data_IF_785616159971
#
_entry.id   IF_785616159971
#
_cell.length_a   1.000
_cell.length_b   1.000
_cell.length_c   1.000
_cell.angle_alpha   90.00
_cell.angle_beta   90.00
_cell.angle_gamma   90.00
#
_symmetry.space_group_name_H-M   'P 1'
#
loop_
_entity.id
_entity.type
_entity.pdbx_description
1 polymer ?
#
# COMPACT_ATOMS: atom_id res chain seq x y z
N UNK A 1 -0.60 0.80 -11.58
CA UNK A 1 0.23 1.79 -10.54
C UNK A 1 0.36 1.05 -9.24
N UNK A 2 1.43 0.78 -8.76
CA UNK A 2 2.06 -0.11 -7.69
C UNK A 2 2.28 1.17 -6.31
N UNK A 3 1.78 1.19 -5.27
CA UNK A 3 2.03 1.59 -4.19
C UNK A 3 2.43 1.43 -2.95
N UNK A 4 3.31 1.53 -2.35
CA UNK A 4 4.21 1.14 -1.01
C UNK A 4 3.08 2.16 -0.30
N UNK A 5 2.88 1.48 1.04
CA UNK A 5 1.69 2.31 2.64
C UNK A 5 2.94 1.61 3.68
N UNK A 6 2.68 2.64 4.55
CA UNK A 6 3.66 2.64 5.83
C UNK A 6 2.74 3.30 6.74
N UNK A 7 2.73 2.71 8.14
CA UNK A 7 2.17 3.15 9.33
C UNK A 7 0.90 2.14 9.56
N UNK A 8 0.52 1.17 8.55
CA UNK A 8 -0.55 0.28 8.99
C UNK A 8 -0.55 -0.45 10.26
N UNK A 9 -1.49 -0.93 10.86
CA UNK A 9 -1.84 -1.13 11.94
C UNK A 9 -0.90 -2.91 11.86
N UNK A 10 -0.33 -3.11 12.89
CA UNK A 10 0.59 -4.69 12.94
C UNK A 10 -0.30 -5.88 12.57
N UNK A 11 -1.86 -5.90 12.46
CA UNK A 11 -2.49 -7.20 12.64
C UNK A 11 -3.30 -6.77 11.24
N UNK A 12 -3.01 -5.74 10.23
CA UNK A 12 -3.87 -5.77 8.89
C UNK A 12 -3.31 -7.53 8.50
N UNK A 13 -3.70 -7.52 7.89
CA UNK A 13 -3.45 -9.15 6.44
C UNK A 13 -3.76 -8.34 5.11
N UNK A 14 -3.40 -9.19 4.02
CA UNK A 14 -3.25 -8.34 2.77
C UNK A 14 -5.04 -8.46 2.52
N UNK A 15 -6.08 -9.04 3.18
CA UNK A 15 -7.62 -8.98 3.08
C UNK A 15 -8.08 -7.62 3.32
N UNK A 16 -7.22 -7.22 4.77
CA UNK A 16 -7.64 -5.82 5.35
C UNK A 16 -7.14 -4.36 4.20
N UNK A 17 -5.94 -4.77 3.86
CA UNK A 17 -5.44 -4.19 3.18
C UNK A 17 -6.13 -3.71 1.86
N UNK A 18 -6.41 -4.76 1.29
CA UNK A 18 -7.20 -4.93 -0.14
C UNK A 18 -8.89 -3.91 0.49
N UNK A 19 -9.51 -4.46 1.33
CA UNK A 19 -10.62 -3.73 1.85
C UNK A 19 -10.66 -2.29 2.19
N UNK A 20 -9.26 -1.51 2.38
CA UNK A 20 -8.96 -0.30 2.50
C UNK A 20 -9.10 0.37 1.48
N UNK A 21 -8.61 -0.17 0.15
CA UNK A 21 -8.28 0.37 -1.29
C UNK A 21 -9.57 0.18 -2.10
N UNK A 22 -10.52 -0.90 -1.90
CA UNK A 22 -11.47 -1.14 -2.86
C UNK A 22 -12.53 0.31 -2.56
N UNK A 23 -12.61 0.72 -2.10
CA UNK A 23 -13.83 1.89 -1.97
C UNK A 23 -13.45 2.98 -4.07
N UNK A 24 -12.23 2.55 -4.03
CA UNK A 24 -11.30 3.64 -5.23
C UNK A 24 -11.18 3.02 -6.10
N UNK A 25 -11.36 1.99 -6.00
CA UNK A 25 -11.45 1.02 -7.63
C UNK A 25 -11.43 -0.27 -7.67
N UNK A 26 -10.75 -1.09 -8.51
CA UNK A 26 -10.32 -2.60 -8.91
C UNK A 26 -8.68 -2.52 -7.88
N UNK A 27 -8.63 -3.26 -7.45
CA UNK A 27 -7.38 -3.88 -6.48
C UNK A 27 -6.71 -4.96 -7.51
N UNK A 28 -5.30 -4.75 -8.09
CA UNK A 28 -4.75 -6.25 -8.66
C UNK A 28 -3.96 -7.25 -7.53
N UNK A 29 -3.44 -6.33 -6.43
CA UNK A 29 -2.75 -7.32 -5.89
C UNK A 29 -2.38 -6.05 -4.46
N UNK A 30 -2.42 -7.14 -3.33
CA UNK A 30 -2.04 -6.88 -2.07
C UNK A 30 -0.60 -7.59 -1.40
N UNK A 31 -0.15 -6.88 -0.41
CA UNK A 31 1.27 -7.84 -0.02
C UNK A 31 1.21 -7.00 1.47
N UNK A 32 1.37 -7.89 2.31
CA UNK A 32 1.82 -7.15 3.62
C UNK A 32 3.46 -7.60 3.87
N UNK A 33 4.34 -6.47 4.08
CA UNK A 33 5.69 -7.05 4.60
C UNK A 33 5.98 -7.46 6.04
N UNK A 34 6.35 -8.67 5.73
CA UNK A 34 6.92 -9.70 7.41
C UNK A 34 8.30 -9.60 7.02
N UNK A 35 8.33 -9.19 8.67
CA UNK A 35 9.45 -9.58 8.94
C UNK A 35 10.33 -10.85 8.75
N UNK A 36 11.25 -11.33 8.19
CA UNK A 36 12.18 -12.48 8.17
C UNK A 36 12.52 -13.15 9.28
N UNK A 37 12.65 -12.30 10.55
CA UNK A 37 13.24 -12.88 11.55
C UNK A 37 12.12 -13.29 12.54
N UNK A 38 11.54 -12.59 12.73
CA UNK A 38 10.25 -12.18 13.70
C UNK A 38 9.06 -12.85 13.53
N UNK A 39 8.78 -12.97 12.09
CA UNK A 39 7.52 -13.39 11.80
C UNK A 39 6.58 -12.46 11.19
N UNK A 40 6.65 -11.07 12.24
CA UNK A 40 5.80 -9.94 12.50
C UNK A 40 5.42 -8.83 11.55
N UNK A 41 4.30 -8.42 11.11
CA UNK A 41 3.90 -7.30 10.10
C UNK A 41 4.98 -6.43 10.33
N UNK A 42 5.44 -5.58 9.46
CA UNK A 42 6.36 -4.43 9.84
C UNK A 42 5.30 -3.18 9.34
N UNK A 43 4.00 -3.62 9.60
CA UNK A 43 3.14 -2.09 9.64
C UNK A 43 3.58 -1.55 7.84
N UNK A 44 3.94 -2.41 7.25
CA UNK A 44 4.00 -1.87 5.67
C UNK A 44 3.34 -2.72 4.79
N UNK A 45 2.98 -1.80 3.73
CA UNK A 45 2.41 -3.01 2.72
C UNK A 45 2.79 -2.48 0.78
N UNK A 46 2.07 -3.41 0.01
CA UNK A 46 2.39 -2.99 -0.99
C UNK A 46 0.88 -3.35 -2.18
N UNK A 47 0.18 -1.73 -2.65
CA UNK A 47 -0.69 -2.09 -3.47
C UNK A 47 -0.61 -1.93 -4.81
N UNK A 48 -1.26 -2.99 -5.71
CA UNK A 48 -1.71 -2.37 -7.20
C UNK A 48 -2.68 -2.53 -7.63
N UNK A 49 -3.05 -1.05 -7.85
CA UNK A 49 -4.41 -0.79 -8.99
C UNK A 49 -4.27 -0.55 -10.12
N UNK A 50 -5.09 -1.12 -11.11
CA UNK A 50 -4.87 -1.27 -12.37
C UNK A 50 -4.90 0.65 -12.74
N UNK A 51 -5.91 0.75 -12.39
CA UNK A 51 -6.01 2.52 -12.84
C UNK A 51 -5.43 3.52 -12.21
N UNK A 52 -4.59 4.18 -12.76
CA UNK A 52 -3.80 5.52 -12.52
C UNK A 52 -4.94 6.81 -11.40
N UNK A 53 -5.88 6.78 -12.10
CA UNK A 53 -6.68 8.16 -11.45
C UNK A 53 -7.08 6.97 -10.24
N UNK A 54 -7.85 5.86 -10.08
CA UNK A 54 -8.23 5.84 -8.92
C UNK A 54 -7.23 5.43 -7.82
N UNK A 55 -5.91 4.71 -8.07
CA UNK A 55 -4.97 5.01 -7.22
C UNK A 55 -4.67 6.28 -6.97
N UNK A 56 -4.17 7.17 -7.72
CA UNK A 56 -4.45 8.80 -7.07
C UNK A 56 -5.13 8.75 -5.79
N UNK A 57 -6.83 9.00 -6.43
CA UNK A 57 -7.69 9.20 -5.12
C UNK A 57 -7.19 8.50 -4.19
N UNK A 58 -7.18 7.14 -3.69
CA UNK A 58 -6.83 6.23 -2.84
C UNK A 58 -5.41 7.01 -1.82
N UNK A 59 -4.40 7.53 -2.81
CA UNK A 59 -3.08 7.85 -2.12
C UNK A 59 -3.91 9.15 -1.65
N UNK A 60 -4.74 10.02 -2.04
CA UNK A 60 -5.00 11.34 -1.20
C UNK A 60 -5.93 11.35 -0.65
N UNK A 61 -6.65 10.20 -0.56
CA UNK A 61 -7.34 10.35 0.36
C UNK A 61 -6.91 9.42 1.53
N UNK A 62 -6.07 8.54 1.90
CA UNK A 62 -5.93 7.50 2.44
C UNK A 62 -3.98 8.71 3.60
N UNK A 63 -3.32 9.40 2.67
CA UNK A 63 -2.36 9.75 3.23
C UNK A 63 -3.23 10.63 4.66
N UNK A 64 -2.02 9.64 5.54
CA UNK A 64 -2.20 10.85 6.55
C UNK A 64 -3.26 10.49 7.90
N UNK A 65 -4.03 9.66 6.86
CA UNK A 65 -5.07 9.13 7.81
C UNK A 65 -4.34 7.92 9.27
N UNK A 66 -5.24 8.12 10.46
CA UNK A 66 -4.60 7.01 11.39
C UNK A 66 -5.11 6.21 11.63
N UNK A 67 -5.42 4.90 11.76
CA UNK A 67 -5.69 3.65 11.52
C UNK A 67 -5.47 2.54 12.95
N UNK A 68 -3.81 3.26 13.28
CA UNK A 68 -3.51 2.40 14.25
C UNK A 68 -2.67 3.48 15.10
N UNK A 69 -1.35 3.62 15.37
CA UNK A 69 -0.74 4.51 16.59
C UNK A 69 0.13 5.83 15.30
N UNK A 70 0.34 5.17 14.18
CA UNK A 70 0.94 6.22 13.05
C UNK A 70 0.04 6.69 12.17
N UNK A 71 0.46 7.64 11.65
CA UNK A 71 -0.39 7.98 10.17
C UNK A 71 -0.13 7.23 8.96
N UNK A 72 -0.87 6.81 7.84
CA UNK A 72 -0.31 6.37 6.76
C UNK A 72 0.29 6.81 5.95
N UNK A 73 1.28 6.70 5.29
CA UNK A 73 2.44 7.60 4.25
C UNK A 73 1.99 6.53 3.08
N UNK A 74 1.60 6.95 2.19
CA UNK A 74 1.14 6.23 0.56
C UNK A 74 1.42 6.84 -0.53
N UNK A 75 2.92 6.05 -0.62
CA UNK A 75 3.50 6.29 -1.71
C UNK A 75 3.54 5.70 -3.35
N UNK A 76 3.44 6.62 -4.29
CA UNK A 76 4.07 5.62 -5.36
C UNK A 76 4.99 5.00 -5.40
N UNK A 77 5.12 4.09 -6.19
CA UNK A 77 6.26 3.25 -6.77
C UNK A 77 6.49 2.95 -8.22
N UNK A 78 7.31 4.17 -8.68
CA UNK A 78 7.05 4.21 -10.77
C UNK A 78 8.12 2.93 -10.44
N UNK A 79 7.39 2.04 -10.92
CA UNK A 79 7.96 1.16 -11.79
C UNK A 79 8.39 0.77 -13.41
N UNK A 80 9.59 0.37 -13.37
CA UNK A 80 9.68 0.29 -15.32
C UNK A 80 9.74 2.25 -15.65
N UNK A 81 9.56 3.06 -14.71
CA UNK A 81 9.32 4.56 -14.82
C UNK A 81 10.77 4.86 -15.65
N UNK A 82 11.79 4.22 -15.67
CA UNK A 82 13.20 4.82 -16.17
C UNK A 82 13.47 3.57 -16.52
N UNK A 83 14.51 4.31 -17.61
CA UNK A 83 15.97 3.10 -17.99
C UNK A 83 16.36 2.21 -16.61
N UNK A 84 16.38 1.31 -16.57
CA UNK A 84 16.99 0.09 -15.98
C UNK A 84 18.18 0.55 -16.24
N UNK A 85 19.41 0.66 -15.12
CA UNK A 85 20.69 0.59 -15.22
C UNK A 85 21.21 -0.78 -15.24
N UNK A 86 22.03 -1.35 -16.31
CA UNK A 86 21.89 -2.74 -16.90
C UNK A 86 23.73 -2.63 -16.36
#
# INVERSE_FOLDING_TARGET
>A
MRMTISGLPRDFDKFDLQRLFNPFGWVDYTKILIDPLSGLSRGKGIVEMKRDDQAKQAMAALQGKVLGTSPLNVKEVKEGGGPRPL
#
